data_IF_759728510987
#
_entry.id   IF_759728510987
#
_cell.length_a   1.000
_cell.length_b   1.000
_cell.length_c   1.000
_cell.angle_alpha   90.00
_cell.angle_beta   90.00
_cell.angle_gamma   90.00
#
_symmetry.space_group_name_H-M   'P 1'
#
loop_
_entity.id
_entity.type
_entity.pdbx_description
1 polymer ?
#
# COMPACT_ATOMS: atom_id res chain seq x y z
N UNK A 1 39.12 -47.21 -35.39
CA UNK A 1 38.62 -47.51 -33.93
C UNK A 1 38.27 -46.23 -33.19
N UNK A 2 37.21 -45.12 -33.81
CA UNK A 2 36.75 -43.88 -33.05
C UNK A 2 36.56 -43.74 -31.81
N UNK A 3 36.81 -44.13 -30.62
CA UNK A 3 36.66 -43.22 -29.37
C UNK A 3 35.32 -41.90 -29.48
N UNK A 4 34.01 -42.81 -29.34
CA UNK A 4 32.89 -41.04 -29.00
C UNK A 4 33.30 -41.29 -27.45
N UNK A 5 33.92 -39.70 -26.88
CA UNK A 5 33.64 -39.54 -25.69
C UNK A 5 32.26 -38.74 -25.58
N UNK A 6 31.31 -39.08 -24.78
CA UNK A 6 30.22 -38.60 -24.17
C UNK A 6 30.03 -37.91 -23.25
N UNK A 7 30.34 -36.84 -23.33
CA UNK A 7 30.37 -35.73 -22.10
C UNK A 7 28.53 -35.64 -21.80
N UNK A 8 28.56 -35.89 -20.64
CA UNK A 8 27.37 -35.77 -19.84
C UNK A 8 27.46 -34.22 -19.20
N UNK A 9 26.90 -33.32 -19.44
CA UNK A 9 26.72 -31.98 -18.77
C UNK A 9 25.46 -32.43 -17.90
N UNK A 10 26.10 -32.16 -16.38
CA UNK A 10 25.04 -32.34 -15.49
C UNK A 10 24.58 -30.41 -15.22
N UNK A 11 23.63 -30.40 -15.20
CA UNK A 11 22.87 -28.73 -15.38
C UNK A 11 22.31 -29.06 -13.95
N UNK A 12 23.27 -27.71 -12.91
CA UNK A 12 22.73 -27.58 -11.41
C UNK A 12 22.03 -26.70 -11.86
N UNK A 13 20.71 -26.92 -11.44
CA UNK A 13 19.60 -26.02 -11.14
C UNK A 13 19.77 -25.63 -10.12
N UNK A 14 20.41 -24.18 -9.68
CA UNK A 14 20.38 -23.39 -8.58
C UNK A 14 19.31 -23.06 -8.60
N UNK A 15 18.41 -24.27 -7.14
CA UNK A 15 17.33 -23.49 -6.55
C UNK A 15 17.62 -22.44 -5.41
N UNK A 16 17.32 -20.80 -5.73
CA UNK A 16 17.45 -19.89 -5.26
C UNK A 16 16.05 -20.49 -4.29
N UNK A 17 16.38 -20.92 -3.09
CA UNK A 17 15.22 -20.66 -2.44
C UNK A 17 15.12 -19.30 -1.40
N UNK A 18 13.79 -18.12 -2.42
CA UNK A 18 13.73 -16.72 -2.38
C UNK A 18 13.48 -17.22 -0.36
N UNK A 19 14.52 -16.66 0.61
CA UNK A 19 14.50 -16.51 1.58
C UNK A 19 13.19 -15.86 2.12
N UNK A 20 12.27 -16.31 3.01
CA UNK A 20 11.19 -16.19 3.10
C UNK A 20 11.05 -14.70 3.99
N UNK A 21 10.70 -13.37 3.89
CA UNK A 21 10.59 -12.27 4.20
C UNK A 21 10.47 -12.87 5.87
N UNK A 22 10.54 -12.33 7.02
CA UNK A 22 10.15 -12.29 8.12
C UNK A 22 9.31 -10.99 8.67
N UNK A 23 8.31 -10.58 8.69
CA UNK A 23 7.20 -9.79 8.93
C UNK A 23 7.39 -9.31 10.56
N UNK A 24 7.83 -8.69 10.86
CA UNK A 24 8.04 -8.79 12.45
C UNK A 24 7.84 -9.74 13.53
N UNK A 25 8.58 -11.08 13.15
CA UNK A 25 7.98 -12.10 13.49
C UNK A 25 6.52 -12.82 13.78
N UNK A 26 5.64 -12.67 12.85
CA UNK A 26 4.70 -12.96 12.79
C UNK A 26 4.04 -14.03 12.28
N UNK A 27 5.39 -14.91 11.67
CA UNK A 27 5.12 -16.00 10.90
C UNK A 27 4.61 -15.88 9.49
N UNK A 28 3.44 -16.40 9.16
CA UNK A 28 2.89 -16.21 8.11
C UNK A 28 1.59 -16.01 7.96
N UNK A 29 1.12 -15.31 6.59
CA UNK A 29 -0.22 -14.87 6.36
C UNK A 29 -0.91 -15.96 6.15
N UNK A 30 -1.93 -16.44 6.43
CA UNK A 30 -3.00 -17.31 6.09
C UNK A 30 -4.09 -17.00 5.01
N UNK A 31 -4.75 -18.43 4.72
CA UNK A 31 -5.47 -18.01 3.51
C UNK A 31 -7.11 -17.20 4.08
N UNK A 32 -7.29 -16.69 5.30
CA UNK A 32 -8.09 -15.67 5.62
C UNK A 32 -7.49 -14.55 6.52
N UNK A 33 -8.32 -13.48 5.88
CA UNK A 33 -7.36 -12.24 6.10
C UNK A 33 -7.28 -12.49 7.82
N UNK A 34 -6.56 -11.66 8.81
CA UNK A 34 -6.31 -11.63 10.21
C UNK A 34 -5.30 -10.06 10.44
N UNK A 35 -5.57 -9.89 11.77
CA UNK A 35 -4.73 -8.40 11.71
C UNK A 35 -3.54 -9.15 11.78
N UNK A 36 -2.74 -8.01 11.04
CA UNK A 36 -1.18 -7.68 11.15
C UNK A 36 -0.58 -6.87 12.48
N UNK A 37 0.49 -8.02 13.25
CA UNK A 37 0.95 -7.16 13.55
C UNK A 37 0.61 -6.66 14.89
N UNK A 38 -0.08 -7.11 16.09
CA UNK A 38 -1.62 -6.84 16.68
C UNK A 38 -0.65 -6.37 18.20
N UNK A 39 -0.42 -5.32 18.33
CA UNK A 39 0.10 -4.59 19.49
C UNK A 39 1.11 -4.06 19.30
N UNK A 40 1.69 -4.09 17.87
CA UNK A 40 3.06 -3.54 17.16
C UNK A 40 2.44 -2.30 16.63
N UNK A 41 2.04 -2.58 15.50
CA UNK A 41 1.41 -1.51 14.45
C UNK A 41 0.20 -1.70 14.62
N UNK A 42 -1.33 -2.56 14.55
CA UNK A 42 -2.56 -2.72 14.71
C UNK A 42 -2.74 -2.55 16.49
N UNK A 43 -2.97 -1.68 17.27
CA UNK A 43 -2.78 -1.23 18.59
C UNK A 43 -3.85 -0.38 18.81
N UNK A 44 -5.03 -0.91 18.46
CA UNK A 44 -6.17 -0.04 18.57
C UNK A 44 -6.18 1.54 17.88
N UNK A 45 -5.43 2.01 17.73
CA UNK A 45 -5.35 3.44 17.09
C UNK A 45 -5.68 3.20 15.86
N UNK A 46 -5.93 4.29 14.52
CA UNK A 46 -6.03 3.89 13.40
C UNK A 46 -4.89 3.90 12.71
N UNK A 47 -4.61 3.06 12.51
CA UNK A 47 -3.51 2.19 11.68
C UNK A 47 -3.19 1.78 10.43
N UNK A 48 -2.79 2.42 9.51
CA UNK A 48 -2.86 2.69 7.64
C UNK A 48 -2.22 2.35 7.14
N UNK A 49 -2.15 2.10 5.28
CA UNK A 49 -0.58 2.56 4.86
C UNK A 49 0.18 1.78 4.95
N UNK A 50 0.42 0.70 5.05
CA UNK A 50 1.72 -0.20 5.33
C UNK A 50 2.42 -0.69 3.99
N UNK A 51 3.94 -0.67 4.14
CA UNK A 51 4.67 -0.93 3.40
C UNK A 51 5.84 -1.46 3.71
N UNK A 52 6.75 -2.48 3.14
CA UNK A 52 7.87 -2.75 4.02
C UNK A 52 9.00 -2.89 2.34
N UNK A 53 10.15 -2.36 2.55
CA UNK A 53 11.46 -2.44 1.62
C UNK A 53 11.17 -3.69 0.68
N UNK A 54 12.02 -3.78 -0.09
CA UNK A 54 12.02 -5.03 -1.18
C UNK A 54 12.94 -5.90 -0.41
N UNK A 55 14.03 -5.37 0.76
CA UNK A 55 14.64 -6.30 1.08
C UNK A 55 14.10 -6.48 2.24
N UNK A 56 13.04 -6.70 3.18
CA UNK A 56 12.18 -6.96 4.08
C UNK A 56 12.96 -6.37 5.33
N UNK A 57 13.33 -5.29 5.50
CA UNK A 57 14.24 -4.95 6.62
C UNK A 57 13.81 -3.88 7.47
N UNK A 58 12.92 -3.07 6.53
CA UNK A 58 12.30 -1.67 6.77
C UNK A 58 10.59 -1.50 6.44
N UNK A 59 10.21 -1.12 7.43
CA UNK A 59 8.82 -0.57 7.30
C UNK A 59 8.24 0.46 7.58
N UNK A 60 7.29 0.74 6.67
CA UNK A 60 6.59 2.38 7.04
C UNK A 60 4.93 1.95 7.03
N UNK A 61 4.35 2.52 7.94
CA UNK A 61 2.81 2.62 8.23
C UNK A 61 2.58 3.82 8.85
N UNK A 62 1.24 4.18 8.80
CA UNK A 62 0.63 5.53 8.83
C UNK A 62 -0.05 5.23 10.85
N UNK A 63 -0.32 6.15 11.46
CA UNK A 63 -1.27 6.39 12.28
C UNK A 63 -1.72 8.16 12.15
N UNK A 64 -3.30 7.56 12.39
CA UNK A 64 -3.96 8.80 11.32
C UNK A 64 -4.75 9.55 12.44
N UNK A 65 -4.59 10.61 13.42
CA UNK A 65 -5.54 11.10 14.07
C UNK A 65 -7.18 10.71 13.99
N UNK A 66 -7.19 10.62 14.73
CA UNK A 66 -9.36 10.62 14.84
C UNK A 66 -10.12 11.92 13.74
N UNK A 67 -11.19 12.38 13.43
CA UNK A 67 -11.17 12.98 12.67
C UNK A 67 -10.62 13.83 11.44
N UNK A 68 -9.77 13.11 11.09
CA UNK A 68 -8.39 12.99 9.90
C UNK A 68 -7.84 14.68 10.07
N UNK A 69 -7.58 14.73 11.17
CA UNK A 69 -7.14 16.18 11.96
C UNK A 69 -5.49 16.28 11.25
N UNK A 70 -4.90 14.96 11.77
CA UNK A 70 -3.14 14.95 10.92
C UNK A 70 -2.95 13.04 10.73
N UNK A 71 -1.82 13.08 9.92
CA UNK A 71 -1.26 11.59 9.86
C UNK A 71 0.33 11.94 10.18
N UNK A 72 0.42 10.60 10.93
CA UNK A 72 2.13 10.65 11.08
C UNK A 72 2.35 9.27 10.31
N UNK A 73 3.50 9.69 9.67
CA UNK A 73 4.28 8.15 8.75
C UNK A 73 5.18 7.69 10.04
N UNK A 74 5.04 6.39 10.66
CA UNK A 74 5.76 5.56 11.57
C UNK A 74 7.11 4.75 10.97
N UNK A 75 7.76 4.42 11.56
CA UNK A 75 8.49 3.72 10.81
C UNK A 75 9.46 2.46 12.27
N UNK A 76 9.71 1.42 11.52
CA UNK A 76 10.22 -0.12 11.97
C UNK A 76 11.18 -0.26 11.46
N UNK A 77 12.70 -0.69 11.83
CA UNK A 77 13.58 -1.16 11.08
C UNK A 77 14.38 -2.42 11.75
N UNK A 78 14.74 -3.63 11.04
CA UNK A 78 15.04 -4.83 11.08
C UNK A 78 17.20 -4.39 11.42
N UNK A 79 17.74 -4.00 12.32
CA UNK A 79 18.96 -4.35 12.81
C UNK A 79 19.80 -5.10 13.62
N UNK A 80 20.70 -5.68 13.02
CA UNK A 80 21.52 -6.58 13.94
C UNK A 80 20.51 -7.89 14.22
N UNK A 81 19.37 -8.08 13.22
CA UNK A 81 19.07 -8.89 13.20
C UNK A 81 17.29 -9.00 14.32
N UNK A 82 17.11 -7.50 14.96
CA UNK A 82 16.18 -7.36 15.90
C UNK A 82 15.65 -6.00 14.74
N UNK A 83 14.12 -5.83 15.49
CA UNK A 83 13.69 -4.80 15.20
C UNK A 83 13.31 -4.16 16.27
N UNK A 84 13.39 -2.76 15.59
CA UNK A 84 13.37 -1.92 16.56
C UNK A 84 11.93 -1.52 16.80
N UNK A 85 11.82 -0.41 18.04
CA UNK A 85 10.65 0.15 18.76
C UNK A 85 9.74 0.86 17.33
N UNK A 86 8.19 1.01 17.33
CA UNK A 86 8.20 2.08 16.39
C UNK A 86 8.44 3.27 16.73
N UNK A 87 9.11 4.19 15.72
CA UNK A 87 9.54 5.43 15.68
C UNK A 87 8.79 6.19 14.84
N UNK A 88 8.41 7.55 15.07
CA UNK A 88 8.09 8.80 13.79
C UNK A 88 9.39 8.68 12.76
N UNK A 89 8.71 8.30 11.26
CA UNK A 89 9.73 8.37 10.14
C UNK A 89 10.35 9.57 10.22
N UNK A 90 12.14 9.81 9.70
CA UNK A 90 12.80 11.11 10.31
C UNK A 90 12.36 11.96 9.53
N UNK A 91 11.52 11.88 8.22
CA UNK A 91 10.95 12.84 7.51
C UNK A 91 9.58 13.47 7.69
N UNK A 92 8.90 12.57 9.13
CA UNK A 92 7.46 13.26 9.23
C UNK A 92 7.45 13.19 11.06
N UNK A 93 5.95 13.65 10.91
CA UNK A 93 5.64 14.51 12.68
C UNK A 93 5.90 16.09 12.48
N UNK A 94 5.80 16.55 11.65
CA UNK A 94 5.86 18.33 11.27
C UNK A 94 4.59 18.75 10.66
N UNK A 95 4.11 17.85 9.90
CA UNK A 95 3.30 18.31 8.90
C UNK A 95 1.92 16.61 8.95
N UNK A 96 1.00 16.72 8.20
CA UNK A 96 0.31 15.91 7.98
C UNK A 96 0.84 14.78 6.90
N UNK A 97 1.48 13.91 7.00
CA UNK A 97 2.11 13.15 6.13
C UNK A 97 1.63 11.46 6.49
N UNK A 98 1.73 10.93 4.99
CA UNK A 98 0.63 9.63 5.23
C UNK A 98 0.96 8.77 3.67
N UNK A 99 0.92 7.74 3.90
CA UNK A 99 0.32 7.04 1.91
C UNK A 99 2.38 6.38 1.90
N UNK A 100 2.79 6.25 2.79
CA UNK A 100 4.44 6.03 2.26
C UNK A 100 4.71 4.50 1.33
N UNK A 101 5.32 4.72 0.33
CA UNK A 101 5.59 3.59 -0.39
C UNK A 101 6.16 3.55 -0.95
N UNK A 102 7.71 2.79 -1.04
CA UNK A 102 8.94 1.98 -1.63
C UNK A 102 8.97 2.17 -3.35
N UNK A 103 9.72 2.79 -3.87
CA UNK A 103 10.50 2.53 -4.94
C UNK A 103 10.91 0.98 -5.20
N UNK A 104 10.55 0.44 -6.56
CA UNK A 104 11.10 -0.98 -6.30
C UNK A 104 13.03 -1.42 -5.88
N UNK A 105 13.17 -0.40 -6.13
CA UNK A 105 14.40 -0.47 -5.89
C UNK A 105 15.01 0.07 -4.30
N UNK A 106 13.56 -0.12 -3.40
CA UNK A 106 14.26 0.36 -2.06
C UNK A 106 15.39 1.49 -1.49
N UNK A 107 15.73 2.76 -3.00
CA UNK A 107 16.07 3.52 -2.76
C UNK A 107 15.01 5.10 -2.25
N UNK A 108 14.27 4.80 -2.76
CA UNK A 108 12.98 6.23 -2.37
C UNK A 108 12.08 5.78 -1.13
N UNK A 109 11.64 6.72 -0.53
CA UNK A 109 9.85 6.81 -0.30
C UNK A 109 9.09 7.97 -0.84
N UNK A 110 8.47 7.27 -1.30
CA UNK A 110 7.10 8.49 -1.93
C UNK A 110 5.79 8.64 -0.91
N UNK A 111 5.10 9.59 -0.76
CA UNK A 111 4.23 9.62 0.13
C UNK A 111 3.87 10.95 -0.05
N UNK A 112 2.58 11.38 0.65
CA UNK A 112 1.37 12.65 0.66
C UNK A 112 1.60 13.36 1.78
N UNK A 113 1.67 14.75 1.52
CA UNK A 113 1.64 15.49 2.36
C UNK A 113 1.38 16.99 2.38
N UNK A 114 0.67 17.62 3.15
CA UNK A 114 0.04 18.71 3.81
C UNK A 114 1.57 20.11 3.70
N UNK A 115 2.71 19.53 3.85
CA UNK A 115 3.54 20.05 3.76
C UNK A 115 3.82 21.31 2.62
N UNK A 116 3.77 22.91 3.30
CA UNK A 116 4.42 24.27 2.10
C UNK A 116 5.96 23.77 1.35
N UNK A 117 5.09 24.03 -0.09
CA UNK A 117 6.21 23.86 -1.05
C UNK A 117 7.38 25.14 -0.95
N UNK A 118 6.70 26.54 -0.72
CA UNK A 118 7.94 27.37 0.51
C UNK A 118 7.20 28.27 0.86
N UNK A 119 7.75 29.43 0.81
CA UNK A 119 6.95 30.64 2.18
C UNK A 119 5.97 30.96 1.48
N UNK A 120 5.28 30.65 0.32
CA UNK A 120 4.75 31.70 -0.79
C UNK A 120 2.92 30.93 -0.77
N UNK A 121 3.32 29.63 -0.27
CA UNK A 121 2.57 28.85 -0.71
C UNK A 121 1.00 28.95 0.65
N UNK A 122 0.30 29.10 -0.25
CA UNK A 122 -1.17 29.37 0.60
C UNK A 122 -2.28 28.40 0.37
N UNK A 123 -1.90 27.20 -0.73
CA UNK A 123 -2.78 26.31 -0.95
C UNK A 123 -2.43 25.28 0.71
N UNK A 124 -3.52 24.99 0.70
CA UNK A 124 -3.29 23.76 2.58
C UNK A 124 -3.95 22.18 1.60
N UNK A 125 -3.42 21.88 0.76
CA UNK A 125 -3.75 20.72 0.03
C UNK A 125 -2.18 19.56 0.11
N UNK A 126 -2.14 18.32 -0.32
CA UNK A 126 -1.89 17.05 -0.18
C UNK A 126 -1.21 16.73 -1.66
N UNK A 127 0.11 17.26 -1.20
CA UNK A 127 1.11 16.90 -2.64
C UNK A 127 2.14 15.47 -2.65
N UNK A 128 2.43 15.23 -3.42
CA UNK A 128 3.36 13.96 -3.68
C UNK A 128 4.66 14.35 -3.35
N UNK A 129 5.30 13.62 -2.26
CA UNK A 129 6.58 14.37 -1.91
C UNK A 129 7.82 12.77 -2.16
N UNK A 130 8.48 12.98 -2.19
CA UNK A 130 9.23 11.65 -1.87
C UNK A 130 10.86 11.92 -0.97
N UNK A 131 11.49 10.95 -0.39
CA UNK A 131 12.74 11.36 0.11
C UNK A 131 13.56 9.91 -0.43
N UNK A 132 14.87 10.09 -0.49
CA UNK A 132 16.33 9.17 -0.51
C UNK A 132 16.77 9.06 0.00
N UNK A 133 17.13 7.54 0.08
CA UNK A 133 18.34 7.02 0.98
C UNK A 133 19.70 7.89 0.80
N UNK A 134 20.30 8.56 1.77
CA UNK A 134 21.62 8.79 1.91
C UNK A 134 22.99 7.81 1.38
N UNK A 135 23.70 8.22 1.05
CA UNK A 135 25.19 7.24 1.57
C UNK A 135 25.42 6.37 2.58
N UNK A 136 24.60 7.05 3.68
CA UNK A 136 24.80 6.31 5.40
C UNK A 136 23.56 5.68 5.57
N UNK A 137 22.74 5.26 4.82
CA UNK A 137 21.94 4.40 4.47
C UNK A 137 20.71 4.78 5.49
N UNK A 138 20.78 6.69 5.82
CA UNK A 138 19.55 7.24 6.55
C UNK A 138 18.98 7.95 5.40
N UNK A 139 17.13 8.37 5.84
CA UNK A 139 16.55 9.41 4.49
C UNK A 139 16.62 10.51 4.34
N UNK A 140 16.91 11.12 3.58
CA UNK A 140 17.39 12.38 2.49
C UNK A 140 15.89 13.43 3.17
N UNK A 141 16.20 14.55 3.01
CA UNK A 141 15.14 15.49 2.91
C UNK A 141 13.96 15.34 2.21
N UNK A 142 12.46 15.70 2.38
CA UNK A 142 11.12 15.55 1.48
C UNK A 142 12.08 16.44 0.37
N UNK A 143 11.22 16.28 -1.03
CA UNK A 143 11.94 16.63 -2.20
C UNK A 143 9.96 16.86 -2.60
N UNK A 144 9.36 17.59 -2.93
CA UNK A 144 8.33 18.02 -3.98
C UNK A 144 8.76 17.48 -5.47
N UNK A 145 7.76 16.64 -5.57
CA UNK A 145 7.67 16.48 -7.26
C UNK A 145 7.43 16.51 -8.05
N UNK A 146 7.33 18.24 -7.94
CA UNK A 146 7.05 19.43 -8.92
C UNK A 146 5.44 19.38 -9.31
N UNK A 147 5.57 20.47 -9.85
CA UNK A 147 3.41 20.80 -10.40
C UNK A 147 3.15 20.08 -11.66
N UNK A 148 4.23 19.45 -12.38
CA UNK A 148 3.77 18.72 -13.28
C UNK A 148 2.86 17.35 -12.91
N UNK A 149 3.12 16.75 -11.11
CA UNK A 149 2.85 15.83 -10.80
C UNK A 149 1.44 16.26 -9.84
N UNK A 150 1.83 17.31 -9.33
CA UNK A 150 0.83 17.89 -8.08
C UNK A 150 0.17 19.68 -9.08
N UNK A 151 -0.96 19.21 -8.47
CA UNK A 151 -1.84 19.83 -8.72
C UNK A 151 -2.26 20.99 -7.90
N UNK A 152 -3.44 21.77 -7.85
CA UNK A 152 -4.11 22.96 -7.30
C UNK A 152 -5.11 22.00 -5.96
N UNK A 153 -4.90 20.62 -5.94
CA UNK A 153 -5.86 19.40 -5.28
C UNK A 153 -5.36 18.50 -4.23
N UNK A 154 -6.06 17.54 -4.18
CA UNK A 154 -4.99 16.70 -3.22
C UNK A 154 -4.60 15.38 -4.39
N UNK A 155 -3.56 14.96 -3.91
CA UNK A 155 -2.58 14.11 -4.52
C UNK A 155 -2.29 12.80 -3.17
N UNK A 156 -2.85 11.55 -3.64
CA UNK A 156 -2.39 10.74 -2.49
C UNK A 156 -2.27 9.40 -3.46
N UNK A 157 -1.44 8.47 -2.15
CA UNK A 157 -1.50 7.25 -2.87
C UNK A 157 -0.54 6.89 -3.53
N UNK A 158 0.95 7.19 -3.83
CA UNK A 158 2.17 6.91 -4.74
C UNK A 158 2.08 5.45 -5.03
N UNK A 159 1.99 5.04 -6.08
CA UNK A 159 2.70 3.74 -6.46
C UNK A 159 3.77 3.66 -7.63
N UNK A 160 4.83 3.42 -7.47
CA UNK A 160 6.20 3.63 -8.31
C UNK A 160 6.10 2.14 -9.30
N UNK A 161 6.08 2.30 -10.39
CA UNK A 161 6.61 1.05 -11.05
C UNK A 161 8.00 1.04 -11.57
N UNK A 162 8.54 -0.67 -11.99
CA UNK A 162 10.14 -0.45 -12.12
C UNK A 162 10.53 0.55 -13.49
N UNK A 163 9.62 0.66 -14.12
CA UNK A 163 9.42 1.74 -15.82
C UNK A 163 10.11 2.74 -14.72
N UNK A 164 9.68 3.65 -13.81
CA UNK A 164 9.49 4.82 -12.97
C UNK A 164 8.55 5.47 -13.12
N UNK A 165 7.26 4.81 -14.21
CA UNK A 165 6.02 5.19 -14.12
C UNK A 165 5.26 5.50 -12.56
N UNK A 166 4.56 6.34 -12.17
CA UNK A 166 4.12 7.17 -11.33
C UNK A 166 2.83 7.07 -10.83
N UNK A 167 2.07 5.80 -10.19
CA UNK A 167 0.41 6.18 -10.10
C UNK A 167 0.14 6.43 -8.91
N UNK A 168 -1.16 7.31 -8.60
CA UNK A 168 -1.73 8.10 -7.62
C UNK A 168 -3.11 8.46 -7.52
N UNK A 169 -3.72 8.59 -6.38
CA UNK A 169 -5.36 8.96 -6.58
C UNK A 169 -5.54 10.51 -6.41
N UNK A 170 -6.25 10.97 -7.55
CA UNK A 170 -6.71 12.59 -7.50
C UNK A 170 -8.10 13.07 -8.20
N UNK A 171 -8.39 13.87 -8.33
CA UNK A 171 -9.46 14.32 -8.34
C UNK A 171 -9.06 15.56 -9.32
N UNK A 172 -9.22 15.21 -11.02
CA UNK A 172 -8.40 16.28 -12.01
C UNK A 172 -9.62 16.00 -13.15
N UNK A 173 -9.29 17.36 -13.57
CA UNK A 173 -10.51 17.52 -14.50
C UNK A 173 -10.79 16.95 -15.94
N UNK A 174 -9.33 16.08 -16.02
CA UNK A 174 -9.49 14.86 -17.36
C UNK A 174 -9.80 13.62 -16.57
N UNK A 175 -10.18 13.61 -15.49
CA UNK A 175 -10.40 12.59 -14.85
C UNK A 175 -11.73 11.83 -15.14
N UNK A 176 -12.23 10.70 -14.95
CA UNK A 176 -13.67 9.86 -15.33
C UNK A 176 -14.50 9.54 -14.23
N UNK A 177 -14.46 9.82 -13.42
CA UNK A 177 -14.98 9.60 -11.94
C UNK A 177 -15.16 10.85 -10.55
N UNK A 178 -15.45 10.78 -9.71
CA UNK A 178 -14.97 11.54 -8.21
C UNK A 178 -13.92 11.57 -7.92
N UNK A 179 -12.91 10.21 -7.95
CA UNK A 179 -11.75 10.12 -7.23
C UNK A 179 -11.34 9.49 -8.50
N UNK A 180 -10.29 9.30 -9.29
CA UNK A 180 -9.52 8.62 -10.64
C UNK A 180 -8.43 8.40 -9.74
N UNK A 181 -7.78 6.62 -10.64
CA UNK A 181 -6.20 6.82 -10.57
C UNK A 181 -5.73 6.95 -11.65
N UNK A 182 -4.63 8.27 -11.21
CA UNK A 182 -3.61 8.44 -12.23
C UNK A 182 -2.38 7.92 -12.51
N UNK A 183 -2.24 7.89 -13.88
CA UNK A 183 -0.44 7.62 -14.40
C UNK A 183 0.04 9.23 -14.98
N UNK A 184 1.29 8.97 -14.49
CA UNK A 184 2.23 9.70 -14.40
C UNK A 184 3.58 8.54 -15.36
N UNK A 185 3.88 9.15 -17.02
CA UNK A 185 4.88 7.93 -17.47
C UNK A 185 6.48 8.57 -17.22
N UNK A 186 7.42 8.34 -16.46
CA UNK A 186 8.48 8.63 -16.21
C UNK A 186 9.23 8.91 -17.52
N UNK A 187 9.71 9.89 -18.22
CA UNK A 187 10.28 9.52 -19.24
C UNK A 187 11.48 10.65 -19.56
N UNK A 188 12.22 10.62 -20.48
CA UNK A 188 14.11 10.99 -20.16
C UNK A 188 14.74 11.31 -18.54
N UNK A 189 13.88 11.23 -17.57
CA UNK A 189 14.27 11.80 -16.23
C UNK A 189 13.32 12.60 -15.60
N UNK A 190 12.42 12.83 -16.31
CA UNK A 190 11.08 13.61 -15.45
C UNK A 190 9.81 13.07 -16.06
N UNK A 191 8.97 12.94 -14.71
CA UNK A 191 7.15 13.29 -14.86
C UNK A 191 6.93 13.67 -16.20
N UNK A 192 6.00 12.93 -17.06
CA UNK A 192 4.80 13.83 -18.09
C UNK A 192 3.65 13.93 -17.33
N UNK A 193 2.46 14.81 -17.60
CA UNK A 193 1.29 14.84 -17.14
C UNK A 193 0.60 14.21 -16.96
N UNK A 194 -0.17 13.53 -16.01
CA UNK A 194 -1.33 13.10 -15.79
C UNK A 194 -2.22 12.64 -16.25
N UNK A 195 -2.40 11.26 -16.71
CA UNK A 195 -3.79 10.58 -17.35
C UNK A 195 -4.69 9.59 -16.57
N UNK A 196 -5.69 9.91 -16.67
CA UNK A 196 -6.47 8.58 -16.32
C UNK A 196 -5.64 7.27 -16.54
N UNK A 197 -6.02 5.98 -15.68
CA UNK A 197 -5.22 5.10 -16.36
C UNK A 197 -6.76 4.26 -17.11
N UNK A 198 -7.60 4.28 -17.04
CA UNK A 198 -8.15 3.16 -17.86
C UNK A 198 -9.79 3.09 -17.19
N UNK A 199 -11.07 3.75 -18.20
CA UNK A 199 -12.13 3.05 -17.50
C UNK A 199 -11.91 1.64 -17.43
N UNK A 200 -11.29 0.92 -18.03
CA UNK A 200 -11.57 -0.74 -17.16
C UNK A 200 -11.24 -0.19 -15.42
N UNK A 201 -10.67 0.61 -15.24
CA UNK A 201 -10.49 0.65 -13.78
C UNK A 201 -10.71 1.27 -12.83
N UNK A 202 -10.84 3.38 -13.69
CA UNK A 202 -11.70 4.12 -13.46
C UNK A 202 -13.12 4.02 -13.91
N UNK A 203 -14.20 4.70 -13.13
CA UNK A 203 -15.53 4.44 -13.35
C UNK A 203 -16.16 5.82 -12.68
N UNK A 204 -17.20 5.91 -12.77
CA UNK A 204 -18.01 7.26 -12.37
C UNK A 204 -18.36 7.24 -10.50
N UNK A 205 -17.70 6.50 -9.79
CA UNK A 205 -17.76 6.30 -8.32
C UNK A 205 -16.23 6.77 -7.86
N UNK A 206 -15.78 6.34 -6.79
CA UNK A 206 -14.64 6.48 -6.47
C UNK A 206 -13.72 5.09 -6.90
N UNK A 207 -12.49 5.93 -7.58
CA UNK A 207 -11.56 4.65 -7.30
C UNK A 207 -9.86 5.41 -7.08
N UNK A 208 -9.52 4.87 -5.51
CA UNK A 208 -8.66 5.08 -4.51
C UNK A 208 -7.58 4.56 -4.24
N UNK A 209 -6.22 4.79 -3.88
CA UNK A 209 -5.45 3.97 -2.88
C UNK A 209 -5.06 2.72 -3.39
N UNK A 210 -4.44 3.22 -5.29
CA UNK A 210 -4.19 2.11 -5.39
C UNK A 210 -2.05 1.68 -5.81
N UNK A 211 -2.22 0.15 -5.41
CA UNK A 211 -1.47 -0.65 -5.84
C UNK A 211 -1.18 -0.91 -7.19
N UNK A 212 -0.28 -0.39 -8.00
CA UNK A 212 0.74 -0.76 -9.04
C UNK A 212 1.50 -1.67 -8.92
N UNK A 213 1.56 -3.46 -9.49
CA UNK A 213 2.60 -4.28 -9.51
C UNK A 213 3.66 -3.60 -10.28
N UNK A 214 4.92 -3.97 -9.74
CA UNK A 214 6.26 -3.31 -9.84
C UNK A 214 6.36 -3.42 -11.61
N UNK A 215 6.05 -4.87 -12.42
CA UNK A 215 6.12 -4.79 -13.86
C UNK A 215 4.64 -4.81 -14.30
N UNK A 216 3.62 -3.98 -13.84
CA UNK A 216 2.69 -3.20 -14.02
C UNK A 216 1.49 -4.12 -14.97
N UNK A 217 1.57 -5.74 -14.13
CA UNK A 217 0.65 -6.63 -14.64
C UNK A 217 -0.52 -6.47 -13.79
N UNK A 218 -0.50 -6.08 -12.89
CA UNK A 218 -1.73 -5.55 -12.26
C UNK A 218 -1.78 -4.54 -11.63
N UNK A 219 -3.32 -4.20 -11.00
CA UNK A 219 -3.43 -2.93 -10.51
C UNK A 219 -4.26 -3.29 -9.03
N UNK A 220 -4.22 -3.30 -8.01
CA UNK A 220 -5.08 -3.48 -7.00
C UNK A 220 -5.69 -1.86 -5.91
N UNK A 221 -6.84 -1.64 -5.95
CA UNK A 221 -7.24 -0.69 -5.69
C UNK A 221 -8.28 -0.67 -5.30
N UNK A 222 -8.43 0.26 -4.05
CA UNK A 222 -10.28 0.18 -3.37
C UNK A 222 -11.09 0.75 -4.65
N UNK A 223 -12.30 0.85 -4.79
CA UNK A 223 -13.66 1.38 -5.76
C UNK A 223 -15.10 1.60 -4.55
N UNK A 224 -15.40 2.30 -4.94
CA UNK A 224 -16.89 2.53 -3.73
C UNK A 224 -17.62 3.25 -5.18
N UNK A 225 -19.06 2.63 -4.56
CA UNK A 225 -20.06 3.10 -5.33
C UNK A 225 -20.33 2.15 -6.73
N UNK A 226 -19.57 0.91 -6.24
CA UNK A 226 -19.90 -0.29 -7.49
C UNK A 226 -20.83 -1.11 -7.31
N UNK A 227 -21.20 -1.72 -8.47
CA UNK A 227 -22.82 -2.52 -7.97
C UNK A 227 -22.49 -3.75 -7.09
N UNK A 228 -21.03 -4.03 -6.98
CA UNK A 228 -20.60 -4.90 -6.32
C UNK A 228 -19.98 -4.96 -5.27
N UNK A 229 -19.89 -3.75 -4.90
CA UNK A 229 -19.89 -3.55 -3.57
C UNK A 229 -20.77 -3.90 -2.23
N UNK A 230 -19.54 -4.65 -1.22
CA UNK A 230 -20.18 -5.23 -0.51
C UNK A 230 -20.32 -4.59 1.34
N UNK A 231 -19.49 -3.11 1.07
CA UNK A 231 -19.38 -2.45 2.55
C UNK A 231 -19.15 -0.92 2.10
N UNK A 232 -18.24 0.24 2.64
CA UNK A 232 -17.99 1.10 2.39
C UNK A 232 -17.00 1.58 1.19
N UNK A 233 -16.48 0.56 0.98
CA UNK A 233 -15.18 0.47 -0.15
C UNK A 233 -14.83 -0.43 -0.14
N UNK A 234 -14.22 -1.25 -1.05
CA UNK A 234 -13.63 -3.03 -1.47
C UNK A 234 -12.66 -2.46 -2.44
N UNK A 235 -11.75 -4.03 -2.03
CA UNK A 235 -10.65 -3.86 -2.65
C UNK A 235 -11.08 -4.35 -4.18
N UNK A 236 -10.67 -4.35 -5.52
CA UNK A 236 -10.83 -4.65 -6.96
C UNK A 236 -9.19 -4.62 -7.26
N UNK A 237 -9.23 -5.91 -8.45
CA UNK A 237 -7.72 -6.06 -9.30
C UNK A 237 -8.62 -5.88 -10.53
N UNK A 238 -7.63 -5.08 -11.20
CA UNK A 238 -7.12 -5.31 -12.94
C UNK A 238 -6.23 -5.75 -13.23
N UNK A 239 -6.00 -6.71 -14.42
CA UNK A 239 -4.88 -7.48 -14.97
C UNK A 239 -4.70 -6.57 -15.97
N UNK A 240 -3.46 -6.57 -16.74
CA UNK A 240 -3.21 -6.18 -18.24
C UNK A 240 -3.74 -7.53 -19.09
N UNK A 241 -3.90 -7.74 -20.28
CA UNK A 241 -4.11 -8.87 -21.01
C UNK A 241 -2.99 -9.01 -21.92
N UNK A 242 -2.81 -9.91 -22.83
CA UNK A 242 -1.56 -9.91 -23.76
C UNK A 242 -1.17 -8.61 -24.66
N UNK A 243 -2.24 -7.83 -24.83
CA UNK A 243 -1.74 -6.73 -25.11
C UNK A 243 -1.49 -5.09 -24.84
N UNK A 244 -1.51 -5.74 -23.81
CA UNK A 244 -0.95 -4.75 -22.03
C UNK A 244 -2.31 -4.17 -21.94
N UNK A 245 -3.11 -3.86 -22.77
CA UNK A 245 -4.43 -3.29 -22.04
C UNK A 245 -4.97 -3.93 -20.74
N UNK A 246 -5.25 -2.90 -19.78
CA UNK A 246 -6.73 -2.89 -19.25
C UNK A 246 -7.91 -3.98 -18.54
N UNK A 247 -7.58 -4.53 -18.33
CA UNK A 247 -8.88 -5.26 -18.18
C UNK A 247 -9.85 -5.15 -17.17
N UNK A 248 -11.64 -5.16 -17.03
CA UNK A 248 -12.51 -5.25 -16.51
C UNK A 248 -12.05 -5.62 -14.88
N UNK A 249 -11.97 -4.66 -14.29
CA UNK A 249 -11.74 -4.06 -12.30
C UNK A 249 -13.07 -5.83 -12.06
N UNK A 250 -11.98 -6.63 -11.14
CA UNK A 250 -12.89 -7.62 -10.46
C UNK A 250 -12.70 -7.54 -8.98
N UNK A 251 -13.70 -7.45 -8.23
CA UNK A 251 -14.43 -7.39 -6.94
C UNK A 251 -13.19 -8.43 -6.26
N UNK A 252 -12.32 -8.38 -4.76
CA UNK A 252 -11.81 -9.41 -4.71
C UNK A 252 -12.38 -10.06 -3.18
N UNK A 253 -14.05 -10.04 -3.53
CA UNK A 253 -14.80 -10.60 -2.85
C UNK A 253 -14.38 -10.82 -1.31
N UNK A 254 -15.75 -11.72 -0.96
CA UNK A 254 -15.74 -11.38 0.68
C UNK A 254 -14.29 -12.15 1.91
N UNK A 255 -13.24 -12.86 1.25
CA UNK A 255 -12.55 -13.58 1.93
C UNK A 255 -11.55 -12.06 2.30
N UNK A 256 -11.43 -11.13 1.43
CA UNK A 256 -11.16 -9.81 1.74
C UNK A 256 -11.78 -9.06 1.97
N UNK A 257 -12.58 -8.09 1.57
CA UNK A 257 -13.76 -7.30 1.35
C UNK A 257 -14.91 -7.22 2.54
N UNK A 258 -15.51 -6.41 3.47
CA UNK A 258 -16.07 -6.64 4.64
C UNK A 258 -17.32 -5.76 4.48
N UNK A 259 -17.40 -5.85 5.45
CA UNK A 259 -18.98 -4.63 5.28
C UNK A 259 -18.20 -3.30 5.72
N UNK A 260 -16.99 -3.12 6.59
CA UNK A 260 -16.80 -1.84 6.46
C UNK A 260 -15.52 -1.07 5.34
N UNK A 261 -14.63 -0.09 5.61
CA UNK A 261 -14.11 0.54 4.15
C UNK A 261 -12.57 -0.57 3.89
N UNK A 262 -11.88 -1.48 3.12
CA UNK A 262 -11.09 -2.11 3.22
C UNK A 262 -10.65 -1.36 1.93
N UNK A 263 -9.27 -1.49 2.07
CA UNK A 263 -8.40 -0.18 1.51
C UNK A 263 -6.77 0.29 1.11
N UNK A 264 -5.75 0.92 0.82
CA UNK A 264 -4.44 0.89 0.84
C UNK A 264 -4.10 -0.29 1.08
N UNK A 265 -4.20 -1.49 -0.39
CA UNK A 265 -3.59 -2.01 -0.59
C UNK A 265 -2.14 -2.48 -0.31
N UNK A 266 -1.43 -3.06 -0.05
CA UNK A 266 0.42 -3.28 -0.50
C UNK A 266 0.74 -4.64 -0.85
N UNK A 267 1.08 -5.28 -1.92
CA UNK A 267 1.44 -6.74 -1.76
C UNK A 267 2.82 -6.80 -1.49
N UNK A 268 3.59 -7.55 -0.92
CA UNK A 268 4.70 -8.20 -0.76
C UNK A 268 5.48 -8.23 -2.28
N UNK A 269 6.66 -8.04 -2.18
CA UNK A 269 7.79 -8.20 -2.96
C UNK A 269 7.79 -9.41 -4.16
N UNK A 270 7.40 -10.55 -3.38
CA UNK A 270 7.52 -11.93 -3.65
C UNK A 270 6.16 -12.58 -4.31
N UNK A 271 4.92 -11.42 -4.10
CA UNK A 271 3.82 -11.42 -4.50
C UNK A 271 2.82 -12.85 -3.46
N UNK A 272 3.55 -12.97 -2.66
CA UNK A 272 2.81 -14.31 -1.46
C UNK A 272 1.91 -13.15 -0.37
N UNK A 273 1.78 -11.99 -0.10
CA UNK A 273 1.13 -11.58 0.45
C UNK A 273 0.54 -10.21 0.48
N UNK A 274 -1.23 -10.23 0.69
CA UNK A 274 -1.66 -8.72 0.32
C UNK A 274 -1.42 -8.19 2.18
N UNK A 275 -1.27 -7.35 1.98
CA UNK A 275 -1.62 -6.04 3.30
C UNK A 275 -2.67 -5.06 3.10
N UNK A 276 -3.63 -4.99 3.40
CA UNK A 276 -4.52 -3.95 3.60
C UNK A 276 -5.00 -3.21 4.60
N UNK A 277 -5.46 -2.07 4.38
CA UNK A 277 -6.20 -1.30 5.82
C UNK A 277 -7.73 -1.81 6.09
N UNK A 278 -7.98 -1.79 7.10
CA UNK A 278 -9.74 -2.08 7.32
C UNK A 278 -10.27 -1.72 8.27
N UNK A 279 -11.48 -0.84 8.60
CA UNK A 279 -12.14 -0.57 9.97
C UNK A 279 -13.12 -1.52 10.23
N UNK A 280 -12.92 -3.04 9.54
CA UNK A 280 -13.87 -3.74 9.99
C UNK A 280 -14.16 -4.00 11.68
N UNK A 281 -14.96 -4.15 11.67
CA UNK A 281 -15.77 -4.38 13.43
C UNK A 281 -15.75 -5.54 13.55
N UNK A 282 -14.59 -6.23 13.94
CA UNK A 282 -14.42 -8.36 14.56
C UNK A 282 -15.67 -8.44 16.20
N UNK A 283 -15.54 -7.12 16.82
CA UNK A 283 -16.00 -7.05 18.34
C UNK A 283 -17.08 -6.55 18.35
N UNK A 284 -17.68 -6.37 17.42
CA UNK A 284 -19.37 -6.30 17.53
C UNK A 284 -20.46 -6.97 17.82
N UNK A 285 -21.20 -6.66 18.61
CA UNK A 285 -22.20 -7.73 19.35
C UNK A 285 -23.08 -7.46 18.55
N UNK A 286 -24.24 -8.61 19.01
CA UNK A 286 -24.73 -8.59 20.04
C UNK A 286 -24.02 -9.65 21.07
N UNK A 287 -24.00 -9.51 22.20
CA UNK A 287 -23.08 -10.30 23.01
C UNK A 287 -24.45 -11.24 23.79
N UNK A 288 -23.64 -12.88 23.67
CA UNK A 288 -24.70 -13.62 24.43
C UNK A 288 -25.07 -13.61 25.99
N UNK A 289 -24.34 -12.63 26.32
CA UNK A 289 -24.20 -12.80 27.98
C UNK A 289 -23.91 -11.12 28.07
N UNK A 290 -24.19 -10.33 29.15
CA UNK A 290 -23.98 -9.20 29.69
C UNK A 290 -22.35 -8.86 30.11
N UNK A 291 -21.51 -8.15 29.21
CA UNK A 291 -20.13 -7.68 29.46
C UNK A 291 -19.87 -6.79 30.47
N UNK A 292 -18.88 -7.11 30.99
CA UNK A 292 -18.24 -6.46 32.19
C UNK A 292 -17.66 -4.89 31.45
N UNK A 293 -17.61 -4.13 32.21
CA UNK A 293 -16.68 -2.92 31.98
C UNK A 293 -15.33 -3.10 31.27
N UNK A 294 -14.53 -3.60 32.10
CA UNK A 294 -13.26 -4.15 31.55
C UNK A 294 -12.96 -5.02 30.49
N UNK A 295 -14.11 -5.93 30.11
CA UNK A 295 -14.41 -6.54 28.56
C UNK A 295 -14.58 -5.30 27.85
N UNK A 296 -15.43 -4.80 27.78
CA UNK A 296 -15.96 -3.99 26.63
C UNK A 296 -14.64 -2.78 26.64
N UNK A 297 -14.09 -2.42 27.57
CA UNK A 297 -13.11 -0.92 27.35
C UNK A 297 -11.89 -2.07 26.57
N UNK A 298 -11.50 -3.34 26.84
CA UNK A 298 -10.55 -3.94 26.23
C UNK A 298 -10.88 -4.26 24.78
N UNK A 299 -12.03 -4.56 24.63
CA UNK A 299 -12.57 -4.63 22.68
C UNK A 299 -12.61 -3.52 22.33
N UNK A 300 -13.08 -2.02 23.03
CA UNK A 300 -12.90 -0.82 22.42
C UNK A 300 -11.32 -0.38 21.76
N UNK A 301 -10.70 -1.06 22.77
CA UNK A 301 -9.19 -0.25 22.67
C UNK A 301 -8.34 -1.11 21.96
N UNK A 302 -8.47 -2.49 21.87
CA UNK A 302 -8.15 -3.27 20.73
C UNK A 302 -8.38 -3.42 19.07
N UNK A 303 -7.20 -3.96 18.75
CA UNK A 303 -7.30 -4.18 16.91
C UNK A 303 -8.94 -4.97 16.79
N UNK A 304 -9.48 -4.31 15.54
CA UNK A 304 -11.09 -4.91 14.93
C UNK A 304 -11.79 -4.23 15.71
N UNK A 305 -11.94 -3.01 16.52
CA UNK A 305 -12.84 -1.86 17.27
C UNK A 305 -13.31 -1.98 16.55
N UNK A 306 -13.37 -1.06 15.01
CA UNK A 306 -13.89 -0.77 13.69
C UNK A 306 -13.43 0.86 13.55
N UNK A 307 -11.95 1.18 13.94
CA UNK A 307 -10.43 2.13 13.76
C UNK A 307 -10.00 1.34 12.57
N UNK A 308 -9.48 1.99 11.89
CA UNK A 308 -8.65 1.19 10.89
C UNK A 308 -7.27 -0.24 11.54
N UNK A 309 -7.55 -0.71 11.00
CA UNK A 309 -5.60 -1.57 11.64
C UNK A 309 -5.46 -2.69 10.04
N UNK A 310 -4.43 -2.44 10.42
CA UNK A 310 -3.68 -3.42 8.87
C UNK A 310 -3.84 -4.86 9.06
N UNK A 311 -4.60 -5.36 8.11
CA UNK A 311 -4.47 -6.50 7.89
C UNK A 311 -4.03 -7.11 7.01
N UNK A 312 -3.75 -8.62 6.62
CA UNK A 312 -2.84 -9.26 6.07
C UNK A 312 -3.88 -10.64 5.59
N UNK A 313 -3.20 -11.23 4.25
CA UNK A 313 -4.08 -12.32 3.87
C UNK A 313 -2.79 -13.35 3.12
N UNK A 314 -2.77 -14.67 2.88
CA UNK A 314 -2.02 -15.59 1.77
C UNK A 314 -2.96 -14.83 0.24
N UNK A 315 -1.37 -14.33 -1.33
CA UNK A 315 -2.03 -14.02 -1.94
C UNK A 315 -1.94 -14.48 -2.59
N UNK A 316 -0.78 -15.15 -3.69
CA UNK A 316 0.03 -15.64 -4.41
C UNK A 316 -1.26 -16.91 -4.70
N UNK A 317 -2.31 -17.47 -3.99
CA UNK A 317 -3.46 -18.31 -4.72
C UNK A 317 -4.88 -17.57 -5.26
N UNK A 318 -4.45 -16.69 -4.86
CA UNK A 318 -6.04 -15.77 -4.84
C UNK A 318 -5.45 -14.97 -6.19
N UNK A 319 -4.59 -14.04 -6.23
CA UNK A 319 -3.86 -13.65 -7.96
C UNK A 319 -3.87 -14.54 -8.81
N UNK A 320 -3.90 -15.86 -8.44
CA UNK A 320 -4.14 -16.95 -9.92
C UNK A 320 -5.78 -17.39 -10.10
N UNK A 321 -6.79 -16.94 -9.12
CA UNK A 321 -7.98 -16.80 -9.65
C UNK A 321 -8.80 -15.60 -10.69
N UNK A 322 -7.93 -14.45 -10.84
CA UNK A 322 -8.12 -13.53 -11.39
C UNK A 322 -7.39 -13.15 -12.74
#
# INVERSE_FOLDING_TARGET
>A
MRNLITIVGLLFVLQTNAQQVNYLNQGNATAKATVFAQGIISDGLINRDFTISPKGDEIFFTIQHKDFISSTIMHIQLKNGKWNEVQVAPFSGMYSDLEAQFSPDGKKIFFSSNRKVDAMDSINDYDMWYVEKTANDSWGKPVHLGFTVNSPHDEFYPSIAKSGNLYFTAQLDNGVGKEDIFMCEFKNGEYQSPVPVSTAVNSKGYEFNAFVDPDEQFILFTGYGRKDDMGKGDLYISKKNEKGEWQEAKNLGALINSKGLDYCPFVSWDKRTLFFSSNRNINAGPYEKPVTASVLKTQLSSPGNGLDDIYWIKFDELLKQF
#
